data_IF_927268306700
#
_entry.id   IF_927268306700
#
_cell.length_a   1.000
_cell.length_b   1.000
_cell.length_c   1.000
_cell.angle_alpha   90.00
_cell.angle_beta   90.00
_cell.angle_gamma   90.00
#
_symmetry.space_group_name_H-M   'P 1'
#
loop_
_entity.id
_entity.type
_entity.pdbx_description
1 polymer ?
#
# COMPACT_ATOMS: atom_id res chain seq x y z
N UNK A 1 15.58 -12.88 5.07
CA UNK A 1 14.74 -11.95 4.01
C UNK A 1 13.65 -11.12 4.79
N UNK A 2 14.21 -9.59 4.88
CA UNK A 2 13.72 -9.01 5.44
C UNK A 2 13.60 -7.10 4.03
N UNK A 3 14.57 -7.57 3.02
CA UNK A 3 15.07 -6.32 2.29
C UNK A 3 13.83 -5.49 1.38
N UNK A 4 13.12 -7.01 0.71
CA UNK A 4 12.30 -6.85 -0.81
C UNK A 4 11.18 -5.61 -0.30
N UNK A 5 10.61 -6.02 0.75
CA UNK A 5 9.27 -5.28 1.28
C UNK A 5 9.57 -3.54 1.71
N UNK A 6 10.85 -3.68 2.67
CA UNK A 6 11.47 -2.17 3.20
C UNK A 6 11.67 -1.51 1.89
N UNK A 7 12.42 -2.26 1.14
CA UNK A 7 13.14 -1.29 -0.82
C UNK A 7 11.33 -1.04 -1.40
N UNK A 8 10.52 -1.83 -1.01
CA UNK A 8 9.50 -1.23 -1.85
C UNK A 8 8.23 -0.44 -1.35
N UNK A 9 8.53 -0.33 0.26
CA UNK A 9 8.01 0.89 1.02
C UNK A 9 8.99 2.12 0.75
N UNK A 10 10.33 1.95 0.66
CA UNK A 10 10.69 3.30 0.52
C UNK A 10 10.85 3.47 -0.87
N UNK A 11 10.25 3.19 -2.14
CA UNK A 11 10.21 3.12 -3.28
C UNK A 11 8.99 3.95 -3.76
N UNK A 12 8.35 2.85 -3.02
CA UNK A 12 6.72 3.79 -2.80
C UNK A 12 6.66 5.24 -1.74
N UNK A 13 7.12 5.22 -0.79
CA UNK A 13 7.18 6.32 0.02
C UNK A 13 8.10 7.64 -0.46
N UNK A 14 9.04 7.30 -1.67
CA UNK A 14 9.99 8.45 -2.34
C UNK A 14 9.18 8.77 -3.28
N UNK A 15 8.03 8.16 -4.04
CA UNK A 15 7.16 8.49 -5.08
C UNK A 15 5.93 9.31 -4.68
N UNK A 16 5.32 8.95 -3.07
CA UNK A 16 3.98 9.09 -2.40
C UNK A 16 4.72 10.73 -2.38
N UNK A 17 5.76 11.37 -1.62
CA UNK A 17 6.51 12.46 -1.60
C UNK A 17 6.50 13.35 -2.73
N UNK A 18 7.24 12.34 -3.54
CA UNK A 18 7.61 13.38 -4.50
C UNK A 18 6.67 13.76 -5.38
N UNK A 19 5.75 12.76 -5.64
CA UNK A 19 4.39 13.63 -6.48
C UNK A 19 3.38 14.66 -5.32
N UNK A 20 3.64 14.22 -4.21
CA UNK A 20 2.77 15.09 -3.14
C UNK A 20 1.29 14.25 -3.41
N UNK A 21 1.45 12.75 -2.91
CA UNK A 21 0.36 12.53 -3.64
C UNK A 21 -0.94 12.74 -2.90
N UNK A 22 -2.12 12.36 -3.21
CA UNK A 22 -3.85 12.95 -2.89
C UNK A 22 -3.57 11.98 -1.48
N UNK A 23 -4.82 12.41 -0.71
CA UNK A 23 -4.92 12.38 0.53
C UNK A 23 -5.50 10.15 0.47
N UNK A 24 -6.43 9.52 -0.54
CA UNK A 24 -6.37 8.39 -1.19
C UNK A 24 -5.06 7.53 -1.61
N UNK A 25 -4.29 7.85 -2.06
CA UNK A 25 -2.51 7.12 -2.17
C UNK A 25 -2.47 6.72 -1.32
N UNK A 26 -2.58 5.11 -0.94
CA UNK A 26 -2.08 4.43 -0.14
C UNK A 26 -1.12 3.21 -0.10
N UNK A 27 -0.46 2.84 0.38
CA UNK A 27 -0.44 1.05 0.55
C UNK A 27 -0.63 0.46 1.81
N UNK A 28 -0.68 -0.45 1.89
CA UNK A 28 -1.07 -1.41 3.03
C UNK A 28 -0.30 -2.55 3.01
N UNK A 29 -0.08 -3.27 3.77
CA UNK A 29 0.43 -4.64 4.44
C UNK A 29 -0.59 -5.41 5.18
N UNK A 30 -0.79 -6.58 4.87
CA UNK A 30 -1.47 -7.73 5.48
C UNK A 30 -1.08 -7.54 7.03
N UNK A 31 -1.50 -8.07 7.99
CA UNK A 31 -1.36 -8.91 9.45
C UNK A 31 -0.30 -9.52 9.49
N UNK A 32 -0.11 -10.20 8.71
CA UNK A 32 0.19 -11.81 8.52
C UNK A 32 1.55 -11.77 9.43
N UNK A 33 1.91 -12.42 10.06
CA UNK A 33 3.39 -12.38 11.24
C UNK A 33 4.08 -13.32 9.90
N UNK A 34 3.57 -14.06 9.11
CA UNK A 34 4.52 -14.99 8.15
C UNK A 34 4.65 -14.17 7.44
N UNK A 35 6.11 -14.02 7.00
CA UNK A 35 6.68 -13.08 6.39
C UNK A 35 6.85 -13.58 5.07
N UNK A 36 6.50 -15.14 4.77
CA UNK A 36 6.42 -15.89 3.58
C UNK A 36 5.00 -15.54 2.36
N UNK A 37 4.04 -15.54 3.90
CA UNK A 37 2.42 -14.67 2.70
C UNK A 37 2.28 -13.24 3.37
N UNK A 38 2.98 -12.17 2.98
CA UNK A 38 3.24 -10.90 3.29
C UNK A 38 3.02 -10.54 1.75
N UNK A 39 1.92 -9.66 2.17
CA UNK A 39 1.36 -9.08 1.10
C UNK A 39 1.14 -7.65 1.49
N UNK A 40 1.74 -6.96 -0.21
CA UNK A 40 1.56 -5.32 0.16
C UNK A 40 0.18 -5.12 -0.94
N UNK A 41 -0.91 -4.10 -0.78
CA UNK A 41 -1.49 -3.51 -1.74
C UNK A 41 -1.52 -1.97 -1.96
N UNK A 42 -2.13 -1.61 -2.72
CA UNK A 42 -2.16 -0.49 -3.54
C UNK A 42 -3.37 0.56 -3.59
N UNK A 43 -3.86 1.51 -2.89
CA UNK A 43 -4.95 2.09 -3.40
C UNK A 43 -5.02 2.47 -5.21
N UNK A 44 -6.18 2.68 -5.56
CA UNK A 44 -6.38 2.94 -6.99
C UNK A 44 -5.32 4.36 -7.30
N UNK A 45 -5.24 5.47 -6.69
CA UNK A 45 -4.63 6.69 -6.59
C UNK A 45 -2.94 6.40 -6.26
N UNK A 46 -2.97 4.92 -5.26
CA UNK A 46 -1.31 4.77 -5.43
C UNK A 46 -1.27 4.34 -6.64
N UNK A 47 -1.53 3.41 -7.52
CA UNK A 47 -1.09 3.06 -8.24
C UNK A 47 -1.03 3.87 -9.18
N UNK A 48 -1.51 4.90 -9.59
CA UNK A 48 -1.48 6.02 -10.43
C UNK A 48 -0.09 6.91 -10.69
N UNK A 49 0.44 6.92 -9.46
CA UNK A 49 1.91 7.19 -9.24
C UNK A 49 3.18 6.13 -9.07
N UNK A 50 2.62 4.60 -8.67
CA UNK A 50 3.50 3.79 -8.41
C UNK A 50 3.42 2.60 -9.25
N UNK A 51 3.09 2.72 -10.82
CA UNK A 51 2.39 1.60 -11.64
C UNK A 51 4.00 0.94 -11.74
N UNK A 52 4.82 1.92 -12.30
CA UNK A 52 6.51 1.54 -12.41
C UNK A 52 6.87 0.32 -11.31
N UNK A 53 6.86 0.51 -9.70
CA UNK A 53 7.34 0.12 -9.02
C UNK A 53 6.51 -1.27 -9.21
N UNK A 54 4.69 -0.95 -8.77
CA UNK A 54 3.82 -2.15 -8.63
C UNK A 54 4.22 -3.03 -9.54
N UNK A 55 4.92 -2.98 -11.03
CA UNK A 55 5.20 -3.73 -11.95
C UNK A 55 6.51 -4.10 -11.80
N UNK A 56 7.56 -4.08 -11.80
CA UNK A 56 8.83 -4.17 -11.26
C UNK A 56 9.43 -5.23 -10.37
N UNK A 57 8.13 -5.09 -8.92
CA UNK A 57 8.02 -6.15 -8.01
C UNK A 57 6.75 -7.30 -8.20
N UNK A 58 6.15 -7.33 -9.53
CA UNK A 58 5.19 -8.67 -9.78
C UNK A 58 3.96 -8.07 -9.82
N UNK A 59 3.54 -6.82 -8.85
CA UNK A 59 2.20 -6.72 -8.61
C UNK A 59 0.99 -7.37 -9.36
N UNK A 60 0.03 -7.20 -8.95
CA UNK A 60 -0.96 -7.85 -9.99
C UNK A 60 -2.07 -6.94 -9.35
N UNK A 61 -3.33 -7.08 -10.08
CA UNK A 61 -4.60 -6.69 -9.97
C UNK A 61 -5.35 -7.57 -9.00
N UNK A 62 -5.73 -7.09 -7.59
CA UNK A 62 -5.98 -7.77 -6.94
C UNK A 62 -7.81 -7.29 -6.30
N UNK A 63 -8.49 -7.95 -5.96
CA UNK A 63 -9.76 -7.63 -5.21
C UNK A 63 -9.68 -6.57 -3.30
N UNK A 64 -10.38 -6.05 -3.18
CA UNK A 64 -9.99 -4.76 -1.82
C UNK A 64 -10.04 -5.81 -0.71
N UNK A 65 -8.86 -5.72 0.08
CA UNK A 65 -8.69 -6.70 1.07
C UNK A 65 -9.75 -6.39 2.40
N UNK A 66 -9.85 -7.27 2.85
CA UNK A 66 -10.77 -7.21 4.26
C UNK A 66 -10.91 -6.31 5.08
N UNK A 67 -11.76 -5.41 5.39
CA UNK A 67 -10.99 -4.54 6.61
C UNK A 67 -10.64 -5.03 8.16
N UNK A 68 -10.06 -4.93 8.42
CA UNK A 68 -9.03 -5.18 9.51
C UNK A 68 -8.19 -5.73 9.25
N UNK A 69 -7.88 -6.42 8.07
CA UNK A 69 -6.77 -7.72 7.55
C UNK A 69 -5.85 -6.89 7.54
N UNK A 70 -5.32 -5.79 7.10
CA UNK A 70 -4.42 -5.31 6.70
C UNK A 70 -3.58 -3.47 7.89
N UNK A 71 -2.86 -3.11 7.73
CA UNK A 71 -2.06 -2.00 8.60
C UNK A 71 -1.89 -1.01 7.44
N UNK A 72 -1.84 0.33 7.28
CA UNK A 72 -1.11 1.18 6.51
C UNK A 72 0.21 1.15 6.83
N UNK A 73 1.17 1.22 5.74
CA UNK A 73 2.77 1.08 5.50
C UNK A 73 2.99 2.75 4.81
N UNK A 74 2.43 3.14 4.37
CA UNK A 74 2.75 4.29 3.49
C UNK A 74 1.34 5.44 3.17
N UNK A 75 1.11 6.66 3.11
CA UNK A 75 0.29 7.05 3.40
C UNK A 75 0.03 8.42 4.22
N UNK A 76 -1.12 9.42 4.07
CA UNK A 76 -1.37 10.62 4.90
C UNK A 76 -1.90 9.66 6.06
N UNK A 77 -2.27 10.19 7.64
CA UNK A 77 -2.28 9.40 8.69
C UNK A 77 -4.21 9.06 8.67
N UNK A 78 -5.00 10.10 7.99
CA UNK A 78 -6.66 9.78 7.59
C UNK A 78 -6.35 8.61 6.68
N UNK A 79 -5.58 8.63 5.93
CA UNK A 79 -5.81 7.30 4.59
C UNK A 79 -6.42 5.88 5.46
N UNK A 80 -5.67 5.57 6.65
CA UNK A 80 -6.41 4.78 7.20
C UNK A 80 -7.66 4.46 7.70
N UNK A 81 -7.92 5.58 8.21
CA UNK A 81 -10.04 6.46 8.53
C UNK A 81 -10.57 5.85 6.94
N UNK A 82 -9.80 6.29 6.03
CA UNK A 82 -10.82 6.20 4.77
C UNK A 82 -11.28 4.40 4.75
N UNK A 83 -9.94 3.71 4.75
CA UNK A 83 -10.62 1.86 4.58
C UNK A 83 -11.35 1.87 5.85
N UNK A 84 -11.09 2.50 6.68
CA UNK A 84 -12.16 2.06 8.27
C UNK A 84 -13.79 2.76 7.95
N UNK A 85 -13.65 3.87 7.57
CA UNK A 85 -15.26 4.50 7.20
C UNK A 85 -15.71 4.68 5.87
N UNK A 86 -16.16 3.76 5.24
CA UNK A 86 -17.40 4.02 4.38
C UNK A 86 -18.71 3.95 5.52
N UNK A 87 -19.51 4.85 5.57
CA UNK A 87 -20.77 5.11 6.55
C UNK A 87 -21.49 3.91 6.18
N UNK A 88 -22.33 3.56 7.09
CA UNK A 88 -23.27 2.87 7.11
C UNK A 88 -24.55 3.56 5.71
#
# INVERSE_FOLDING_TARGET
MNGKVKSLQEAFRFLFTANVASKNAAMFGNRNEDLKNYFCYFSPDAVQIARIVIQTYGGVKCSAPMRGSVHLLVGHADAGDTLLSVKK
#
